data_IF_477753990333
#
_entry.id   IF_477753990333
#
_cell.length_a   1.000
_cell.length_b   1.000
_cell.length_c   1.000
_cell.angle_alpha   90.00
_cell.angle_beta   90.00
_cell.angle_gamma   90.00
#
_symmetry.space_group_name_H-M   'P 1'
#
loop_
_entity.id
_entity.type
_entity.pdbx_description
1 polymer ?
#
# COMPACT_ATOMS: atom_id res chain seq x y z
N UNK A 1 70.59 41.71 -4.46
CA UNK A 1 69.19 41.48 -4.55
C UNK A 1 69.19 40.11 -4.98
N UNK A 2 69.04 39.12 -3.61
CA UNK A 2 69.26 37.46 -3.48
C UNK A 2 67.73 37.08 -3.82
N UNK A 3 67.68 36.15 -5.12
CA UNK A 3 66.33 35.45 -5.16
C UNK A 3 66.37 34.76 -4.14
N UNK A 4 64.66 34.80 -3.33
CA UNK A 4 64.51 33.98 -2.49
C UNK A 4 64.13 32.21 -2.98
N UNK A 5 64.33 31.20 -2.25
CA UNK A 5 64.25 29.32 -2.72
C UNK A 5 62.62 29.73 -3.06
N UNK A 6 62.19 29.78 -4.08
CA UNK A 6 60.85 28.76 -4.26
C UNK A 6 60.89 27.47 -3.50
N UNK A 7 60.02 27.72 -2.73
CA UNK A 7 59.67 26.29 -1.97
C UNK A 7 58.40 25.26 -2.51
N UNK A 8 59.32 24.20 -3.29
CA UNK A 8 58.34 23.14 -3.79
C UNK A 8 57.76 23.00 -2.61
N UNK A 9 55.98 23.10 -2.78
CA UNK A 9 55.10 22.00 -2.13
C UNK A 9 55.09 20.29 -2.97
N UNK A 10 55.72 19.55 -2.17
CA UNK A 10 55.46 18.36 -2.31
C UNK A 10 54.23 17.73 -3.02
N UNK A 11 54.19 17.54 -4.28
CA UNK A 11 52.81 16.88 -5.10
C UNK A 11 52.55 15.41 -4.64
N UNK A 12 51.88 15.09 -3.19
CA UNK A 12 51.64 13.58 -3.02
C UNK A 12 50.43 13.25 -4.05
N UNK A 13 50.82 12.33 -4.84
CA UNK A 13 50.03 11.37 -5.30
C UNK A 13 49.56 10.60 -4.44
N UNK A 14 48.19 9.62 -5.17
CA UNK A 14 47.49 9.18 -4.33
C UNK A 14 47.90 7.58 -4.12
N UNK A 15 47.70 7.07 -3.31
CA UNK A 15 48.41 5.70 -3.44
C UNK A 15 47.21 4.48 -3.74
N UNK A 16 47.99 3.55 -4.38
CA UNK A 16 46.87 2.35 -4.70
C UNK A 16 45.99 2.04 -3.39
N UNK A 17 46.57 1.73 -2.41
CA UNK A 17 45.33 1.49 -1.11
C UNK A 17 44.58 1.99 -0.89
N UNK A 18 44.86 3.72 -1.19
CA UNK A 18 43.50 4.93 -0.77
C UNK A 18 42.27 4.93 -2.33
N UNK A 19 43.07 4.56 -3.04
CA UNK A 19 42.08 4.17 -4.17
C UNK A 19 41.28 3.05 -4.15
N UNK A 20 41.49 1.75 -3.28
CA UNK A 20 41.30 0.19 -3.28
C UNK A 20 40.40 1.10 -2.23
N UNK A 21 40.63 1.13 -1.19
CA UNK A 21 39.62 1.67 0.08
C UNK A 21 39.06 3.03 -0.16
N UNK A 22 38.63 3.47 -1.13
CA UNK A 22 37.86 4.57 -1.64
C UNK A 22 36.83 3.78 -2.51
N UNK A 23 37.12 2.92 -3.17
CA UNK A 23 36.29 2.34 -4.37
C UNK A 23 35.67 1.12 -3.66
N UNK A 24 35.85 0.27 -2.34
CA UNK A 24 35.10 -0.40 -1.11
C UNK A 24 34.44 0.62 -0.12
N UNK A 25 34.77 1.82 0.04
CA UNK A 25 33.57 2.20 0.56
C UNK A 25 32.46 2.94 -0.36
N UNK A 26 32.71 3.39 -1.43
CA UNK A 26 31.65 3.65 -2.26
C UNK A 26 30.94 2.27 -2.80
N UNK A 27 31.58 0.57 -2.89
CA UNK A 27 30.66 -0.09 -3.51
C UNK A 27 29.51 -0.70 -2.11
N UNK A 28 30.48 -0.18 -0.61
CA UNK A 28 29.52 -0.21 0.66
C UNK A 28 27.79 -0.09 0.13
N UNK A 29 28.27 1.97 0.43
CA UNK A 29 27.76 2.52 -0.27
C UNK A 29 26.25 2.33 -0.88
N UNK A 30 27.01 2.22 -2.36
CA UNK A 30 25.92 2.11 -3.61
C UNK A 30 25.01 0.78 -3.04
N UNK A 31 25.68 -0.39 -2.39
CA UNK A 31 24.83 -1.49 -2.03
C UNK A 31 23.80 -0.93 -1.00
N UNK A 32 23.83 -0.60 0.19
CA UNK A 32 23.10 -0.25 1.03
C UNK A 32 22.06 0.77 0.43
N UNK A 33 22.65 1.72 -0.71
CA UNK A 33 21.63 2.44 -1.10
C UNK A 33 20.41 1.78 -2.11
N UNK A 34 20.98 0.53 -2.80
CA UNK A 34 19.80 -0.57 -3.59
C UNK A 34 18.94 -0.94 -2.71
N UNK A 35 19.87 -1.64 -1.26
CA UNK A 35 18.70 -1.73 -0.77
C UNK A 35 17.70 -1.11 -0.26
N UNK A 36 17.86 -0.10 0.01
CA UNK A 36 16.83 1.13 0.40
C UNK A 36 15.79 1.16 -0.94
N UNK A 37 15.85 0.93 -1.30
CA UNK A 37 14.92 1.23 -2.90
C UNK A 37 14.49 0.38 -3.11
N UNK A 38 14.83 -0.73 -2.97
CA UNK A 38 13.89 -2.15 -3.26
C UNK A 38 13.07 -2.50 -2.62
N UNK A 39 13.32 -2.09 -0.75
CA UNK A 39 12.37 -2.21 0.31
C UNK A 39 11.41 -1.10 -0.20
N UNK A 40 11.36 -0.17 -0.27
CA UNK A 40 10.51 1.64 -0.95
C UNK A 40 9.51 0.59 -1.83
N UNK A 41 10.28 -0.14 -2.86
CA UNK A 41 9.10 -0.35 -4.46
C UNK A 41 7.95 -1.66 -3.76
N UNK A 42 8.83 -2.44 -2.61
CA UNK A 42 7.65 -3.39 -2.14
C UNK A 42 6.62 -2.39 -1.23
N UNK A 43 7.09 -1.85 -0.30
CA UNK A 43 6.30 -0.79 0.55
C UNK A 43 5.25 -0.33 -0.25
N UNK A 44 5.18 0.46 -1.60
CA UNK A 44 4.35 1.11 -2.69
C UNK A 44 3.43 0.03 -3.25
N UNK A 45 3.93 -1.02 -3.05
CA UNK A 45 2.83 -1.98 -4.36
C UNK A 45 1.99 -2.49 -3.38
N UNK A 46 2.43 -3.07 -2.11
CA UNK A 46 1.32 -3.03 -0.59
C UNK A 46 0.50 -1.82 -0.32
N UNK A 47 0.68 -0.52 0.09
CA UNK A 47 -0.13 -0.09 -0.28
C UNK A 47 -0.61 0.68 -0.86
N UNK A 48 -0.55 0.61 -2.42
CA UNK A 48 -1.12 0.36 -3.82
C UNK A 48 -2.82 -0.71 -3.72
N UNK A 49 -2.19 -2.12 -3.09
CA UNK A 49 -3.07 -2.83 -2.86
C UNK A 49 -4.37 -2.78 -2.27
N UNK A 50 -3.76 -1.71 -0.41
CA UNK A 50 -4.29 -1.25 0.01
C UNK A 50 -5.67 -0.42 -0.60
N UNK A 51 -5.07 0.41 -1.05
CA UNK A 51 -6.12 1.82 -1.33
C UNK A 51 -7.05 0.90 -2.71
N UNK A 52 -6.43 0.06 -3.55
CA UNK A 52 -7.58 -0.05 -4.14
C UNK A 52 -8.62 -1.07 -3.51
N UNK A 53 -8.18 -1.88 -3.03
CA UNK A 53 -9.52 -2.61 -1.63
C UNK A 53 -10.05 -1.98 -1.12
N UNK A 54 -9.87 -0.52 -0.60
CA UNK A 54 -10.65 0.04 0.07
C UNK A 54 -11.75 0.68 -0.96
N UNK A 55 -11.32 1.59 -2.11
CA UNK A 55 -12.43 1.92 -3.10
C UNK A 55 -13.31 0.57 -3.51
N UNK A 56 -12.85 -0.62 -3.51
CA UNK A 56 -13.98 -1.58 -3.61
C UNK A 56 -14.88 -1.60 -2.75
N UNK A 57 -14.31 -1.80 -0.83
CA UNK A 57 -14.80 -2.15 -0.22
C UNK A 57 -16.24 -0.48 0.27
N UNK A 58 -15.52 0.63 -0.47
CA UNK A 58 -16.65 1.88 -0.48
C UNK A 58 -17.59 1.74 -1.29
N UNK A 59 -17.47 1.26 -2.90
CA UNK A 59 -18.05 1.33 -3.48
C UNK A 59 -19.29 -0.12 -3.58
N UNK A 60 -18.78 -1.04 -3.36
CA UNK A 60 -19.60 -2.14 -2.56
C UNK A 60 -20.31 -2.19 -1.37
N UNK A 61 -20.02 -1.05 -0.62
CA UNK A 61 -21.03 -0.36 0.84
C UNK A 61 -22.14 0.92 0.17
N UNK A 62 -21.62 1.82 -0.75
CA UNK A 62 -22.66 2.39 -1.58
C UNK A 62 -23.55 1.92 -2.59
N UNK A 63 -23.06 0.28 -3.29
CA UNK A 63 -24.36 -0.60 -4.09
C UNK A 63 -25.23 -1.21 -2.76
N UNK A 64 -24.59 -1.40 -1.87
CA UNK A 64 -25.83 -2.23 -0.49
C UNK A 64 -26.44 -0.96 -0.25
N UNK A 65 -26.34 0.05 -0.29
CA UNK A 65 -27.30 1.51 0.40
C UNK A 65 -28.08 1.96 -0.61
N UNK A 66 -27.63 1.89 -2.15
CA UNK A 66 -28.20 2.15 -3.21
C UNK A 66 -29.45 1.30 -3.42
N UNK A 67 -29.07 0.10 -2.80
CA UNK A 67 -30.35 -1.27 -3.51
C UNK A 67 -31.78 -0.45 -3.68
N UNK A 68 -32.35 -1.16 -4.41
CA UNK A 68 -33.87 -0.86 -4.24
C UNK A 68 -34.81 -1.35 -3.33
N UNK A 69 -34.19 -2.15 -2.36
CA UNK A 69 -34.81 -2.45 -1.12
C UNK A 69 -33.60 -2.31 0.00
N UNK A 70 -34.42 -2.39 0.79
CA UNK A 70 -34.19 -2.53 2.52
C UNK A 70 -32.95 -3.47 2.80
N UNK A 71 -31.71 -3.66 2.84
CA UNK A 71 -31.04 -4.60 2.86
C UNK A 71 -31.47 -5.70 3.71
N UNK A 72 -31.42 -6.69 2.99
CA UNK A 72 -31.72 -7.92 3.82
C UNK A 72 -30.77 -8.23 4.66
N UNK A 73 -31.19 -8.88 5.90
CA UNK A 73 -29.55 -9.66 6.63
C UNK A 73 -29.05 -10.92 6.38
N UNK A 74 -27.76 -11.19 5.97
CA UNK A 74 -27.16 -12.10 5.37
C UNK A 74 -25.90 -12.08 4.91
N UNK A 75 -25.48 -12.94 4.18
CA UNK A 75 -23.85 -13.01 4.26
C UNK A 75 -23.77 -13.37 2.46
N UNK A 76 -23.09 -11.91 1.66
CA UNK A 76 -22.95 -11.98 -0.20
C UNK A 76 -21.47 -12.28 -0.10
N UNK A 77 -21.26 -12.84 -0.96
CA UNK A 77 -19.73 -12.93 -1.24
C UNK A 77 -19.34 -13.12 -3.10
N UNK A 78 -18.23 -13.13 -3.58
CA UNK A 78 -18.16 -13.07 -4.69
C UNK A 78 -16.68 -12.49 -5.36
N UNK A 79 -16.45 -12.74 -6.77
CA UNK A 79 -15.33 -11.72 -6.98
C UNK A 79 -15.79 -10.69 -7.97
N UNK A 80 -14.89 -9.73 -8.51
CA UNK A 80 -15.08 -8.57 -8.80
C UNK A 80 -13.41 -8.20 -9.63
N UNK A 81 -13.52 -8.16 -10.96
CA UNK A 81 -11.94 -7.58 -11.51
C UNK A 81 -11.67 -6.19 -11.15
N UNK A 82 -10.62 -5.83 -10.90
CA UNK A 82 -10.59 -4.30 -10.88
C UNK A 82 -9.06 -4.32 -11.90
N UNK A 83 -8.70 -3.46 -12.81
CA UNK A 83 -7.79 -3.57 -12.89
C UNK A 83 -7.43 -4.60 -13.63
N UNK A 84 -5.93 -5.26 -13.60
CA UNK A 84 -5.37 -6.13 -14.13
C UNK A 84 -5.54 -7.59 -13.38
N UNK A 85 -6.51 -7.02 -11.83
CA UNK A 85 -6.51 -7.72 -10.69
C UNK A 85 -8.17 -8.91 -10.25
N UNK A 86 -8.12 -9.81 -9.83
CA UNK A 86 -9.23 -10.51 -9.27
C UNK A 86 -9.56 -10.39 -8.07
N UNK A 87 -10.50 -9.32 -7.40
CA UNK A 87 -10.66 -9.21 -5.91
C UNK A 87 -11.65 -10.05 -5.43
N UNK A 88 -11.51 -10.92 -4.00
CA UNK A 88 -12.45 -11.56 -3.46
C UNK A 88 -13.08 -10.50 -2.47
N UNK A 89 -14.39 -10.23 -2.59
CA UNK A 89 -15.21 -9.44 -1.71
C UNK A 89 -16.24 -10.24 -0.63
N UNK A 90 -16.68 -10.08 0.22
CA UNK A 90 -18.00 -10.33 1.24
C UNK A 90 -18.51 -9.28 2.00
N UNK A 91 -20.07 -9.30 1.72
CA UNK A 91 -20.66 -8.08 2.08
C UNK A 91 -21.44 -8.85 3.67
N UNK A 92 -21.43 -8.42 4.69
CA UNK A 92 -22.29 -8.98 5.86
C UNK A 92 -23.16 -7.99 6.46
N UNK A 93 -24.55 -8.58 6.23
CA UNK A 93 -25.75 -7.46 6.71
C UNK A 93 -26.21 -7.93 7.99
N UNK A 94 -26.68 -7.06 8.84
CA UNK A 94 -26.70 -7.16 10.53
C UNK A 94 -27.82 -6.36 11.21
N UNK A 95 -28.76 -7.25 11.63
CA UNK A 95 -29.91 -6.48 12.44
C UNK A 95 -28.95 -5.33 13.32
N UNK A 96 -29.24 -4.03 13.52
CA UNK A 96 -28.78 -3.70 14.76
C UNK A 96 -30.34 -3.22 16.04
N UNK A 97 -30.24 -2.90 17.49
CA UNK A 97 -31.35 -2.89 18.12
C UNK A 97 -31.92 -1.76 17.95
N UNK A 98 -31.83 -0.39 16.34
CA UNK A 98 -32.93 0.17 15.83
C UNK A 98 -33.49 -0.96 14.56
N UNK A 99 -34.77 -1.43 14.52
CA UNK A 99 -35.23 -2.09 13.70
C UNK A 99 -34.81 -1.58 12.20
N UNK A 100 -34.69 -0.13 11.84
CA UNK A 100 -34.91 0.69 10.87
C UNK A 100 -33.25 0.77 10.06
N UNK A 101 -32.29 0.09 11.09
CA UNK A 101 -31.08 0.28 10.68
C UNK A 101 -30.20 -0.88 10.76
N UNK A 102 -29.62 -0.99 9.43
CA UNK A 102 -28.44 -2.34 9.39
C UNK A 102 -27.37 -2.26 9.21
N UNK A 103 -26.34 -2.73 10.42
CA UNK A 103 -24.81 -2.91 10.07
C UNK A 103 -24.28 -3.49 8.89
N UNK A 104 -23.78 -2.91 8.13
CA UNK A 104 -23.13 -3.70 6.18
C UNK A 104 -21.54 -3.55 6.72
N UNK A 105 -20.76 -4.67 7.39
CA UNK A 105 -19.44 -5.13 7.00
C UNK A 105 -19.06 -5.66 6.11
N UNK A 106 -18.45 -4.57 5.09
CA UNK A 106 -17.64 -5.26 3.80
C UNK A 106 -15.85 -5.59 4.21
N UNK A 107 -15.58 -6.85 3.72
CA UNK A 107 -14.20 -6.85 3.27
C UNK A 107 -14.35 -7.33 2.17
N UNK A 108 -12.62 -7.23 2.09
CA UNK A 108 -12.47 -7.37 0.60
C UNK A 108 -10.76 -7.82 0.25
N UNK A 109 -10.84 -8.60 0.24
CA UNK A 109 -9.16 -9.62 0.07
C UNK A 109 -8.66 -10.22 -1.98
N UNK A 110 -7.44 -10.10 -1.41
CA UNK A 110 -6.89 -11.04 -2.83
C UNK A 110 -7.68 -12.17 -3.46
N UNK A 111 -8.05 -12.36 -4.46
CA UNK A 111 -9.12 -13.55 -5.17
C UNK A 111 -8.05 -14.86 -4.87
N UNK A 112 -6.19 -14.57 -4.63
CA UNK A 112 -5.48 -15.66 -4.42
C UNK A 112 -5.30 -16.06 -3.05
N UNK A 113 -5.45 -15.03 -2.02
CA UNK A 113 -5.49 -15.22 -0.76
C UNK A 113 -6.91 -14.57 -0.04
N UNK A 114 -7.49 -15.48 -0.17
CA UNK A 114 -9.14 -14.81 0.64
C UNK A 114 -9.12 -14.78 2.30
N UNK A 115 -8.07 -15.54 2.93
CA UNK A 115 -8.17 -15.16 4.72
C UNK A 115 -7.12 -13.70 5.18
N UNK A 116 -6.29 -13.64 4.05
CA UNK A 116 -5.68 -12.16 4.24
C UNK A 116 -6.84 -10.67 4.07
N UNK A 117 -7.28 -10.52 4.76
CA UNK A 117 -8.27 -9.14 4.48
C UNK A 117 -7.29 -7.91 4.28
N UNK A 118 -7.17 -7.32 3.05
CA UNK A 118 -6.44 -5.96 2.92
C UNK A 118 -7.35 -4.71 3.20
N UNK A 119 -8.60 -4.54 2.63
CA UNK A 119 -9.39 -3.57 3.53
C UNK A 119 -10.93 -4.72 4.37
N UNK A 120 -10.86 -3.67 4.85
CA UNK A 120 -12.72 -3.67 6.13
C UNK A 120 -13.25 -2.32 5.95
N UNK A 121 -14.55 -2.09 5.62
CA UNK A 121 -15.11 -0.87 6.17
C UNK A 121 -16.51 -1.53 6.65
N UNK A 122 -16.98 -0.60 7.63
CA UNK A 122 -18.46 -0.96 8.18
C UNK A 122 -18.83 0.27 8.20
N UNK A 123 -20.34 0.15 7.44
CA UNK A 123 -21.46 1.47 7.46
C UNK A 123 -22.56 0.71 8.02
N UNK A 124 -23.40 1.78 7.67
CA UNK A 124 -25.08 1.54 8.43
C UNK A 124 -26.05 1.83 6.96
N UNK A 125 -27.24 0.87 7.25
CA UNK A 125 -28.38 1.45 6.18
C UNK A 125 -29.18 1.92 6.53
N UNK A 126 -30.04 2.83 6.64
CA UNK A 126 -31.14 3.38 7.24
C UNK A 126 -32.18 2.97 5.92
N UNK A 127 -33.48 2.36 6.53
CA UNK A 127 -34.91 2.16 6.02
C UNK A 127 -35.45 3.50 5.15
N UNK A 128 -34.74 4.62 5.78
CA UNK A 128 -35.62 6.32 5.60
C UNK A 128 -35.17 7.11 4.40
N UNK A 129 -33.77 6.04 4.20
CA UNK A 129 -32.57 7.05 3.46
C UNK A 129 -32.78 6.46 1.56
N UNK A 130 -33.69 5.67 1.56
CA UNK A 130 -34.17 4.93 0.31
C UNK A 130 -35.33 6.15 -0.18
N UNK A 131 -35.25 6.81 -1.49
CA UNK A 131 -36.45 7.60 -2.15
C UNK A 131 -36.90 7.13 -2.82
#
# INVERSE_FOLDING_TARGET
>A
MRPEPTRRIPARGFTLLEVLIGLLVLAVALLALARTAAVQIDQFAALRERTIATWLAEDLLVETRLGSAFAPTGSSSGTRRFGAREWYWQVRVEGTDVPTIRRVDVRVSSALDRDASLARLTGFVGQDLLP
#
